data_IF_557919377992
#
_entry.id   IF_557919377992
#
_cell.length_a   1.000
_cell.length_b   1.000
_cell.length_c   1.000
_cell.angle_alpha   90.00
_cell.angle_beta   90.00
_cell.angle_gamma   90.00
#
_symmetry.space_group_name_H-M   'P 1'
#
loop_
_entity.id
_entity.type
_entity.pdbx_description
1 polymer ?
#
# COMPACT_ATOMS: atom_id res chain seq x y z
N UNK A 1 2.03 25.21 -18.74
CA UNK A 1 0.66 25.34 -18.15
C UNK A 1 -0.20 23.76 -18.34
N UNK A 2 -0.94 23.57 -17.24
CA UNK A 2 -1.41 22.37 -17.63
C UNK A 2 -2.85 22.53 -18.16
N UNK A 3 -3.21 21.51 -19.45
CA UNK A 3 -4.59 21.89 -20.16
C UNK A 3 -5.42 21.54 -18.60
N UNK A 4 -6.73 21.71 -19.91
CA UNK A 4 -8.05 21.39 -19.05
C UNK A 4 -8.21 19.65 -18.54
N UNK A 5 -8.39 19.52 -17.48
CA UNK A 5 -8.39 18.57 -17.00
C UNK A 5 -9.18 17.38 -17.60
N UNK A 6 -10.23 17.35 -18.33
CA UNK A 6 -10.90 16.56 -19.41
C UNK A 6 -9.95 16.13 -19.93
N UNK A 7 -8.71 16.91 -20.67
CA UNK A 7 -8.00 16.28 -21.80
C UNK A 7 -7.36 15.03 -21.29
N UNK A 8 -6.43 15.36 -19.81
CA UNK A 8 -5.86 13.96 -19.11
C UNK A 8 -6.90 13.44 -19.21
N UNK A 9 -8.18 13.23 -18.87
CA UNK A 9 -8.76 12.43 -18.48
C UNK A 9 -9.22 11.20 -19.49
N UNK A 10 -9.69 11.77 -20.63
CA UNK A 10 -9.54 10.89 -21.90
C UNK A 10 -8.37 10.47 -22.84
N UNK A 11 -6.97 10.78 -22.23
CA UNK A 11 -5.95 10.39 -22.40
C UNK A 11 -5.79 9.04 -21.86
N UNK A 12 -6.29 9.51 -20.39
CA UNK A 12 -6.20 7.95 -19.45
C UNK A 12 -6.95 6.79 -20.02
N UNK A 13 -8.09 7.13 -20.41
CA UNK A 13 -9.39 6.30 -20.97
C UNK A 13 -9.27 5.61 -22.17
N UNK A 14 -8.36 6.48 -23.43
CA UNK A 14 -7.53 5.99 -24.32
C UNK A 14 -6.69 4.99 -24.56
N UNK A 15 -5.64 5.60 -23.03
CA UNK A 15 -4.14 4.95 -23.01
C UNK A 15 -4.49 3.57 -21.70
N UNK A 16 -5.20 2.33 -22.11
CA UNK A 16 -5.42 2.24 -20.84
C UNK A 16 -3.67 1.26 -20.46
N UNK A 17 -4.05 1.07 -18.79
CA UNK A 17 -2.79 0.06 -18.05
C UNK A 17 -2.42 -0.88 -18.46
N UNK A 18 -1.59 -1.61 -18.49
CA UNK A 18 -0.92 -2.72 -18.84
C UNK A 18 -1.41 -3.98 -18.20
N UNK A 19 -1.59 -4.89 -18.45
CA UNK A 19 -1.61 -6.02 -17.71
C UNK A 19 -0.46 -6.60 -16.24
N UNK A 20 0.62 -6.17 -17.38
CA UNK A 20 1.58 -6.16 -15.87
C UNK A 20 2.81 -5.26 -16.15
N UNK A 21 3.17 -4.23 -15.14
CA UNK A 21 3.88 -3.20 -14.93
C UNK A 21 4.64 -3.67 -13.91
N UNK A 22 6.83 -3.68 -14.77
CA UNK A 22 7.59 -3.87 -14.08
C UNK A 22 7.99 -3.24 -12.59
N UNK A 23 7.26 -1.73 -12.68
CA UNK A 23 7.40 -0.95 -11.61
C UNK A 23 6.42 -1.62 -10.60
N UNK A 24 5.56 -2.89 -10.34
CA UNK A 24 5.54 -3.11 -9.27
C UNK A 24 5.97 -4.52 -9.65
N UNK A 25 6.62 -5.10 -9.89
CA UNK A 25 7.23 -6.30 -9.63
C UNK A 25 8.35 -6.76 -8.50
N UNK A 26 8.09 -7.78 -7.71
CA UNK A 26 9.64 -8.10 -7.13
C UNK A 26 9.29 -9.20 -7.13
N UNK A 27 10.44 -9.30 -7.58
CA UNK A 27 11.09 -10.97 -8.09
C UNK A 27 12.20 -11.78 -7.85
N UNK A 28 12.85 -10.32 -7.18
CA UNK A 28 14.80 -11.35 -6.44
C UNK A 28 14.04 -11.37 -4.96
N UNK A 29 15.08 -12.51 -4.66
CA UNK A 29 14.89 -13.17 -3.18
C UNK A 29 15.52 -12.31 -2.42
N UNK A 30 14.21 -12.73 -1.09
CA UNK A 30 13.69 -11.41 -0.18
C UNK A 30 15.27 -11.31 0.70
N UNK A 31 16.19 -9.84 0.51
CA UNK A 31 17.48 -9.54 0.82
C UNK A 31 18.10 -10.63 2.54
N UNK A 32 16.89 -10.81 3.17
CA UNK A 32 17.03 -11.28 4.44
C UNK A 32 16.15 -12.59 4.46
N UNK A 33 16.67 -13.43 3.36
CA UNK A 33 16.00 -14.80 3.21
C UNK A 33 16.74 -16.03 3.93
N UNK A 34 17.65 -16.11 4.35
CA UNK A 34 18.67 -17.31 5.54
C UNK A 34 18.33 -16.49 6.69
N UNK A 35 17.93 -15.70 7.21
CA UNK A 35 17.65 -15.37 8.24
C UNK A 35 15.74 -15.85 8.44
N UNK A 36 15.19 -15.39 7.85
CA UNK A 36 13.52 -15.96 7.54
C UNK A 36 13.87 -17.65 7.86
N UNK A 37 14.64 -18.23 7.18
CA UNK A 37 14.57 -19.81 6.95
C UNK A 37 15.26 -20.15 8.04
N UNK A 38 16.38 -19.25 8.69
CA UNK A 38 16.97 -19.66 10.45
C UNK A 38 15.74 -19.63 11.16
N UNK A 39 15.15 -18.71 11.44
CA UNK A 39 13.86 -18.71 12.35
C UNK A 39 12.72 -19.47 12.35
N UNK A 40 12.23 -20.23 10.79
CA UNK A 40 11.30 -20.74 10.54
C UNK A 40 11.58 -22.07 10.86
N UNK A 41 12.85 -22.62 11.26
CA UNK A 41 13.88 -23.95 11.55
C UNK A 41 13.73 -23.83 13.03
N UNK A 42 14.07 -22.74 13.38
CA UNK A 42 13.21 -22.77 14.95
C UNK A 42 12.13 -22.73 15.79
N UNK A 43 11.49 -22.19 14.66
CA UNK A 43 10.18 -22.35 15.33
C UNK A 43 10.02 -24.08 15.53
N UNK A 44 9.97 -24.47 13.69
CA UNK A 44 9.89 -25.72 13.45
C UNK A 44 10.02 -26.88 14.64
N UNK A 45 11.97 -26.61 14.78
CA UNK A 45 12.24 -27.62 15.71
C UNK A 45 11.40 -27.37 17.90
N UNK A 46 11.05 -26.64 17.93
CA UNK A 46 10.44 -26.25 18.94
C UNK A 46 8.86 -26.76 19.07
N UNK A 47 8.24 -26.50 17.29
CA UNK A 47 6.82 -26.87 17.66
C UNK A 47 7.08 -28.52 17.42
N UNK A 48 7.84 -29.20 16.96
CA UNK A 48 8.08 -30.68 17.32
C UNK A 48 7.82 -31.13 18.41
N UNK A 49 8.78 -30.23 19.24
CA UNK A 49 9.46 -30.24 20.37
C UNK A 49 7.95 -31.13 21.47
N UNK A 50 7.66 -29.52 21.41
CA UNK A 50 6.04 -29.59 22.22
C UNK A 50 5.38 -30.96 21.64
N UNK A 51 5.44 -30.94 20.44
CA UNK A 51 4.11 -32.29 19.79
C UNK A 51 4.86 -33.53 20.48
N UNK A 52 6.22 -33.87 20.51
CA UNK A 52 6.13 -35.11 21.02
C UNK A 52 6.20 -35.15 22.82
N UNK A 53 7.03 -34.07 23.22
CA UNK A 53 6.57 -34.02 24.68
C UNK A 53 4.98 -34.14 25.38
N UNK A 54 4.30 -33.39 24.32
CA UNK A 54 2.77 -33.41 24.42
C UNK A 54 2.29 -35.31 24.22
N UNK A 55 2.86 -35.71 23.29
CA UNK A 55 2.63 -37.06 22.81
C UNK A 55 3.25 -38.60 23.88
N UNK A 56 4.26 -37.72 24.67
CA UNK A 56 4.67 -38.76 25.75
C UNK A 56 3.98 -38.57 27.08
N UNK A 57 3.52 -37.40 27.08
CA UNK A 57 2.56 -36.88 28.71
C UNK A 57 4.14 -36.59 29.54
N UNK A 58 5.07 -36.08 29.23
CA UNK A 58 5.68 -35.58 29.97
C UNK A 58 5.16 -34.18 30.83
N UNK A 59 5.83 -33.91 31.67
CA UNK A 59 5.52 -33.13 32.66
C UNK A 59 4.91 -31.32 32.11
N UNK A 60 3.85 -31.24 32.16
CA UNK A 60 3.31 -29.58 32.58
C UNK A 60 4.41 -28.38 32.28
N UNK A 61 4.79 -28.44 33.34
CA UNK A 61 6.21 -27.32 33.08
C UNK A 61 7.50 -27.57 32.49
N UNK A 62 7.29 -28.82 31.85
CA UNK A 62 8.66 -28.88 30.97
C UNK A 62 7.86 -28.06 29.50
N UNK A 63 6.81 -28.76 29.16
CA UNK A 63 6.21 -28.31 28.40
C UNK A 63 6.11 -27.02 27.93
N UNK A 64 5.44 -25.84 29.46
CA UNK A 64 5.38 -25.19 29.57
C UNK A 64 6.70 -23.98 28.86
N UNK A 65 7.72 -24.33 29.56
CA UNK A 65 9.12 -24.18 29.08
C UNK A 65 9.07 -23.80 28.06
N UNK A 66 8.76 -24.67 26.65
CA UNK A 66 8.61 -24.47 25.23
C UNK A 66 7.90 -23.77 24.62
N UNK A 67 6.82 -23.86 25.48
CA UNK A 67 5.70 -22.89 24.58
C UNK A 67 6.37 -21.39 25.17
N UNK A 68 6.90 -20.91 25.93
CA UNK A 68 7.82 -19.50 26.22
C UNK A 68 8.77 -19.14 25.61
N UNK A 69 9.83 -20.11 25.04
CA UNK A 69 10.81 -20.43 24.24
C UNK A 69 10.00 -20.26 22.78
N UNK A 70 8.93 -20.65 22.33
CA UNK A 70 8.31 -20.44 21.36
C UNK A 70 7.62 -19.11 20.69
N UNK A 71 6.95 -18.73 22.27
CA UNK A 71 6.44 -16.98 21.98
C UNK A 71 7.46 -16.34 21.52
N UNK A 72 9.03 -16.16 22.18
CA UNK A 72 9.84 -15.45 22.64
C UNK A 72 10.48 -15.80 21.17
N UNK A 73 10.74 -16.55 20.35
CA UNK A 73 11.32 -16.96 18.73
C UNK A 73 9.93 -16.37 18.12
N UNK A 74 8.77 -16.40 18.27
CA UNK A 74 7.66 -15.71 17.17
C UNK A 74 7.28 -14.14 17.68
N UNK A 75 7.81 -13.67 18.32
CA UNK A 75 7.88 -12.27 18.56
C UNK A 75 9.15 -11.96 18.01
N UNK A 76 9.99 -12.45 17.81
CA UNK A 76 11.12 -11.82 16.63
C UNK A 76 10.75 -11.00 15.26
N UNK A 77 11.70 -10.37 14.80
CA UNK A 77 11.67 -9.89 13.37
C UNK A 77 11.22 -10.77 12.20
N UNK A 78 11.63 -12.16 12.29
CA UNK A 78 11.57 -13.26 11.19
C UNK A 78 10.86 -13.99 11.14
N UNK A 79 10.01 -14.68 12.58
CA UNK A 79 9.19 -15.47 12.34
C UNK A 79 7.95 -15.11 11.94
N UNK A 80 7.28 -14.10 11.37
CA UNK A 80 6.30 -13.37 10.78
C UNK A 80 5.70 -14.02 9.59
N UNK A 81 6.84 -14.69 9.09
CA UNK A 81 6.17 -15.77 7.54
C UNK A 81 6.61 -16.80 7.88
N UNK A 82 6.26 -17.49 9.22
CA UNK A 82 6.11 -19.18 9.39
C UNK A 82 4.57 -19.50 8.90
N UNK A 83 4.80 -21.03 8.48
CA UNK A 83 3.41 -21.21 8.66
C UNK A 83 2.74 -21.52 9.83
N UNK A 84 3.18 -21.05 11.06
CA UNK A 84 2.11 -21.00 11.83
C UNK A 84 1.63 -19.45 12.46
N UNK A 85 3.09 -18.40 11.78
CA UNK A 85 1.99 -17.02 11.50
C UNK A 85 1.50 -16.63 10.76
N UNK A 86 1.30 -17.45 9.67
CA UNK A 86 0.12 -17.55 8.71
C UNK A 86 -0.95 -18.62 8.84
N UNK A 87 -0.81 -19.18 9.64
CA UNK A 87 -2.11 -20.44 10.34
C UNK A 87 -2.96 -19.36 11.39
N UNK A 88 -2.19 -18.26 12.03
CA UNK A 88 -3.09 -17.18 13.21
C UNK A 88 -4.10 -16.84 12.22
N UNK A 89 -3.59 -16.34 10.75
CA UNK A 89 -5.07 -15.76 10.38
C UNK A 89 -6.41 -16.43 9.90
N UNK A 90 -6.07 -18.03 9.70
CA UNK A 90 -6.73 -18.52 9.95
C UNK A 90 -7.48 -19.00 11.01
N UNK A 91 -7.52 -18.40 12.16
CA UNK A 91 -7.96 -18.48 13.51
C UNK A 91 -8.79 -16.93 13.61
N UNK A 92 -8.92 -16.36 13.06
CA UNK A 92 -9.82 -15.18 13.15
C UNK A 92 -9.09 -14.53 13.80
N UNK A 93 -7.97 -13.88 13.41
CA UNK A 93 -6.99 -12.96 14.48
C UNK A 93 -5.62 -12.80 14.02
N UNK A 94 -5.28 -11.32 14.61
CA UNK A 94 -4.22 -10.93 14.12
C UNK A 94 -2.64 -11.63 14.95
N UNK A 95 -1.42 -11.39 14.39
CA UNK A 95 -0.08 -11.77 14.85
C UNK A 95 -0.09 -10.45 15.68
N UNK A 96 -0.04 -9.46 15.77
CA UNK A 96 -0.05 -8.04 16.49
C UNK A 96 -0.77 -8.45 17.73
N UNK A 97 -2.05 -8.90 18.04
CA UNK A 97 -3.03 -9.38 19.07
C UNK A 97 -2.06 -10.83 19.77
N UNK A 98 -2.06 -11.25 18.88
CA UNK A 98 -1.37 -12.74 19.76
C UNK A 98 -0.28 -12.44 20.26
N UNK A 99 0.84 -11.80 19.41
CA UNK A 99 2.16 -11.64 19.97
C UNK A 99 2.10 -10.71 21.47
N UNK A 100 0.71 -10.51 22.09
CA UNK A 100 0.78 -9.66 23.24
C UNK A 100 -0.13 -10.41 24.43
N UNK A 101 -0.77 -11.58 23.88
CA UNK A 101 -1.44 -12.77 24.88
C UNK A 101 -0.32 -14.02 24.53
N UNK A 102 0.27 -14.14 25.69
CA UNK A 102 0.79 -15.45 25.64
C UNK A 102 -0.15 -16.57 25.72
N UNK A 103 -1.21 -16.68 26.67
CA UNK A 103 -2.27 -17.71 26.70
C UNK A 103 -2.96 -17.85 25.57
N UNK A 104 -3.59 -17.04 24.05
CA UNK A 104 -3.79 -16.84 23.56
C UNK A 104 -2.93 -17.84 22.34
N UNK A 105 -1.94 -16.94 22.22
CA UNK A 105 -0.57 -17.52 21.97
C UNK A 105 -0.64 -19.18 21.64
N UNK A 106 -0.59 -19.88 23.11
CA UNK A 106 -0.34 -20.88 23.40
C UNK A 106 -1.52 -21.77 22.66
N UNK A 107 -2.90 -21.13 22.92
CA UNK A 107 -4.36 -22.20 22.24
C UNK A 107 -3.96 -21.84 20.48
N UNK A 108 -3.81 -20.90 19.79
CA UNK A 108 -3.33 -20.75 18.77
C UNK A 108 -2.69 -22.43 18.24
N UNK A 109 -1.16 -22.38 19.00
CA UNK A 109 -0.11 -23.43 18.70
C UNK A 109 -0.37 -24.95 19.00
N UNK A 110 -1.37 -25.23 19.87
CA UNK A 110 -1.88 -26.32 20.27
C UNK A 110 -2.86 -26.80 19.07
N UNK A 111 -3.99 -25.70 18.59
CA UNK A 111 -4.48 -25.66 17.52
C UNK A 111 -3.80 -26.13 16.22
N UNK A 112 -2.77 -25.78 16.19
CA UNK A 112 -1.84 -25.64 14.83
C UNK A 112 -1.16 -27.32 15.24
N UNK A 113 -0.84 -27.49 16.03
CA UNK A 113 -0.41 -28.75 16.30
C UNK A 113 -1.35 -29.83 15.96
N UNK A 114 -2.37 -29.94 16.41
CA UNK A 114 -4.20 -30.75 16.57
C UNK A 114 -4.21 -30.78 14.78
N UNK A 115 -3.90 -29.64 14.09
CA UNK A 115 -4.74 -29.23 12.58
C UNK A 115 -3.45 -29.51 11.53
N UNK A 116 -2.26 -29.64 12.04
CA UNK A 116 -1.88 -29.66 10.77
C UNK A 116 -0.50 -30.64 10.98
N UNK A 117 0.31 -31.18 9.85
CA UNK A 117 1.26 -32.31 9.74
C UNK A 117 2.62 -31.56 9.44
N UNK A 118 3.13 -31.18 11.17
CA UNK A 118 4.52 -30.56 11.04
C UNK A 118 5.54 -31.60 10.66
N UNK A 119 6.53 -30.85 9.94
CA UNK A 119 8.00 -31.38 9.68
C UNK A 119 8.81 -30.05 9.48
N UNK A 120 9.88 -31.12 9.58
CA UNK A 120 11.34 -30.18 9.59
C UNK A 120 12.16 -29.62 8.58
N UNK A 121 11.49 -30.05 7.58
CA UNK A 121 11.84 -29.46 6.34
C UNK A 121 11.81 -27.76 5.62
N UNK A 122 12.78 -27.00 5.66
CA UNK A 122 12.20 -25.67 5.30
C UNK A 122 13.00 -25.45 4.42
N UNK A 123 12.46 -25.83 2.77
CA UNK A 123 12.78 -25.23 1.28
C UNK A 123 13.27 -23.68 1.69
N UNK A 124 13.52 -23.50 0.82
CA UNK A 124 14.18 -21.61 0.80
C UNK A 124 13.28 -21.26 -0.29
N UNK A 125 12.62 -22.02 -1.37
CA UNK A 125 11.31 -22.02 -2.07
C UNK A 125 9.75 -21.43 -1.42
N UNK A 126 9.89 -22.24 -0.40
CA UNK A 126 8.49 -22.25 0.59
C UNK A 126 8.79 -21.06 1.06
N UNK A 127 9.90 -20.92 1.42
CA UNK A 127 9.78 -19.32 2.57
C UNK A 127 9.62 -18.44 1.73
N UNK A 128 10.40 -18.23 0.61
CA UNK A 128 9.95 -17.03 -0.51
C UNK A 128 8.60 -16.77 -1.05
N UNK A 129 7.51 -17.92 -1.35
CA UNK A 129 6.89 -18.28 -1.46
C UNK A 129 5.49 -17.32 -0.42
N UNK A 130 5.70 -17.80 0.91
CA UNK A 130 5.10 -17.02 1.87
C UNK A 130 5.88 -15.66 1.92
N UNK A 131 6.67 -14.98 1.52
CA UNK A 131 7.58 -13.98 1.70
C UNK A 131 6.44 -13.48 0.26
N UNK A 132 6.30 -13.98 -0.96
CA UNK A 132 6.15 -13.28 -2.15
C UNK A 132 4.42 -12.82 -1.79
N UNK A 133 3.84 -13.59 -1.21
CA UNK A 133 1.94 -13.71 -0.70
C UNK A 133 2.23 -12.83 -0.12
N UNK A 134 2.90 -11.52 0.50
CA UNK A 134 2.90 -10.41 1.37
C UNK A 134 3.57 -9.33 0.93
N UNK A 135 4.02 -9.73 -0.71
CA UNK A 135 4.50 -8.42 -1.61
C UNK A 135 3.43 -7.59 -1.65
N UNK A 136 1.99 -7.69 -1.62
CA UNK A 136 0.81 -6.75 -2.20
C UNK A 136 1.05 -5.60 -1.47
N UNK A 137 1.59 -5.72 -0.18
CA UNK A 137 1.72 -4.61 0.93
C UNK A 137 2.91 -3.11 0.23
N UNK A 138 3.56 -4.02 -0.14
CA UNK A 138 4.45 -2.89 -0.80
C UNK A 138 4.36 -2.12 -1.96
N UNK A 139 3.42 -2.50 -2.42
CA UNK A 139 2.92 -2.12 -3.75
C UNK A 139 2.53 -0.38 -3.56
N UNK A 140 1.97 0.14 -1.96
CA UNK A 140 1.74 1.54 -1.86
C UNK A 140 3.06 2.08 -2.47
N UNK A 141 4.08 1.91 -1.47
CA UNK A 141 5.60 2.46 -2.08
C UNK A 141 6.10 2.39 -3.14
N UNK A 142 5.88 1.01 -3.91
CA UNK A 142 5.95 1.26 -5.27
C UNK A 142 5.47 1.94 -6.53
N UNK A 143 3.99 1.71 -5.96
CA UNK A 143 3.57 3.35 -6.69
C UNK A 143 3.57 4.42 -6.27
N UNK A 144 4.20 4.89 -5.55
CA UNK A 144 4.90 6.13 -4.73
C UNK A 144 6.34 6.52 -5.68
N UNK A 145 6.90 5.53 -5.82
CA UNK A 145 8.34 5.25 -6.24
C UNK A 145 8.36 5.73 -8.00
N UNK A 146 7.29 5.11 -8.25
CA UNK A 146 6.88 5.08 -10.25
C UNK A 146 6.59 6.48 -10.48
N UNK A 147 5.57 6.91 -9.63
CA UNK A 147 5.44 8.44 -9.92
C UNK A 147 6.06 9.45 -10.10
N UNK A 148 7.21 9.31 -8.56
CA UNK A 148 8.33 10.02 -8.41
C UNK A 148 9.63 9.92 -9.75
N UNK A 149 9.74 8.41 -10.26
CA UNK A 149 10.36 7.98 -10.93
C UNK A 149 10.45 8.75 -12.44
N UNK A 150 8.71 8.81 -12.77
CA UNK A 150 8.22 9.64 -13.76
C UNK A 150 8.25 11.04 -13.70
N UNK A 151 8.84 11.93 -12.48
CA UNK A 151 8.48 13.28 -12.30
C UNK A 151 10.21 13.30 -12.29
N UNK A 152 10.85 12.77 -11.62
CA UNK A 152 12.54 12.84 -11.89
C UNK A 152 12.81 12.65 -13.31
N UNK A 153 12.68 12.26 -13.84
CA UNK A 153 12.80 11.37 -15.61
C UNK A 153 12.62 12.94 -16.66
N UNK A 154 11.43 13.86 -15.80
CA UNK A 154 10.88 15.17 -16.63
C UNK A 154 11.52 16.14 -15.86
N UNK A 155 12.82 16.34 -15.13
CA UNK A 155 13.48 17.23 -14.17
C UNK A 155 13.02 17.58 -12.62
N UNK A 156 12.00 16.97 -12.76
CA UNK A 156 11.29 17.15 -11.52
C UNK A 156 13.00 16.95 -10.44
N UNK A 157 12.95 17.81 -9.10
CA UNK A 157 14.18 17.22 -8.40
C UNK A 157 13.43 16.50 -6.66
N UNK A 158 13.93 15.28 -6.28
CA UNK A 158 13.18 15.07 -5.08
C UNK A 158 14.02 15.66 -3.78
N UNK A 159 12.82 16.17 -2.98
CA UNK A 159 13.28 16.95 -2.11
C UNK A 159 12.65 16.29 -0.64
N UNK A 160 13.40 16.34 0.50
CA UNK A 160 13.29 15.83 2.04
C UNK A 160 13.01 16.45 3.18
N UNK A 161 13.44 17.80 2.57
CA UNK A 161 13.14 19.32 3.86
C UNK A 161 11.71 20.11 3.38
N UNK A 162 11.01 21.11 4.05
CA UNK A 162 10.42 22.10 3.37
C UNK A 162 11.18 23.11 3.09
N UNK A 163 12.58 23.29 3.30
CA UNK A 163 13.63 24.72 2.80
C UNK A 163 13.86 24.24 1.56
N UNK A 164 14.27 23.08 1.03
CA UNK A 164 14.16 22.55 0.06
C UNK A 164 13.15 23.13 -1.11
N UNK A 165 11.95 22.50 -0.81
CA UNK A 165 10.70 22.88 -1.49
C UNK A 165 10.55 23.59 -1.35
N UNK A 166 10.39 24.69 -0.80
CA UNK A 166 10.25 26.26 -0.96
C UNK A 166 11.95 27.02 -1.83
N UNK A 167 12.60 26.66 -1.71
CA UNK A 167 13.63 26.90 -2.35
C UNK A 167 13.75 26.55 -4.04
N UNK A 168 13.49 25.23 -4.15
CA UNK A 168 13.61 24.78 -5.73
C UNK A 168 12.00 24.69 -6.20
N UNK A 169 12.21 25.48 -7.69
CA UNK A 169 10.97 25.81 -8.55
C UNK A 169 10.57 24.65 -9.14
N UNK A 170 10.91 23.20 -8.92
CA UNK A 170 10.76 22.26 -9.81
C UNK A 170 10.96 21.24 -8.61
N UNK A 171 9.90 20.01 -7.97
CA UNK A 171 10.35 19.35 -6.78
C UNK A 171 9.23 18.85 -6.69
N UNK A 172 9.04 17.54 -6.00
CA UNK A 172 8.42 16.56 -5.50
C UNK A 172 8.88 16.40 -4.08
N UNK A 173 8.25 16.02 -2.93
CA UNK A 173 7.92 15.17 -1.94
C UNK A 173 6.87 14.53 -1.95
N UNK A 174 7.96 13.03 -0.98
CA UNK A 174 6.50 12.28 -0.24
C UNK A 174 5.99 12.63 1.13
N UNK A 175 4.83 12.86 1.18
CA UNK A 175 4.09 13.22 2.09
C UNK A 175 4.91 12.35 3.64
N UNK A 176 5.05 12.64 4.32
CA UNK A 176 5.79 11.76 6.03
C UNK A 176 4.96 12.36 6.66
N UNK A 177 5.22 11.56 8.07
CA UNK A 177 4.62 11.72 9.37
C UNK A 177 5.35 13.06 10.05
N UNK A 178 6.95 12.72 10.01
CA UNK A 178 7.88 13.92 10.69
C UNK A 178 8.37 15.08 9.58
N UNK A 179 8.35 15.16 7.96
CA UNK A 179 8.46 16.29 7.52
C UNK A 179 7.20 16.81 7.34
N UNK A 180 6.73 15.96 6.02
CA UNK A 180 5.59 16.61 5.04
C UNK A 180 4.10 16.02 5.71
N UNK A 181 3.87 16.64 6.72
CA UNK A 181 2.64 15.92 7.65
C UNK A 181 1.45 17.10 7.02
N UNK A 182 -0.17 16.76 7.66
CA UNK A 182 -1.43 17.46 7.13
C UNK A 182 -1.17 18.81 8.08
N UNK A 183 -0.29 18.48 9.24
CA UNK A 183 -0.13 19.96 10.17
C UNK A 183 1.10 20.92 9.53
N UNK A 184 2.18 20.14 8.91
CA UNK A 184 3.32 20.85 8.27
C UNK A 184 2.83 21.96 7.20
N UNK A 185 1.97 21.11 6.28
CA UNK A 185 1.09 22.17 5.20
C UNK A 185 0.31 23.22 5.34
N UNK A 186 -0.56 22.80 6.56
CA UNK A 186 -0.97 24.10 7.15
C UNK A 186 -0.09 25.04 7.88
N UNK A 187 0.26 24.84 8.49
CA UNK A 187 1.70 25.27 8.43
C UNK A 187 2.63 26.39 7.75
N UNK A 188 3.12 25.79 6.44
CA UNK A 188 3.92 26.50 5.72
C UNK A 188 2.92 26.81 4.26
N UNK A 189 1.73 26.30 4.01
CA UNK A 189 0.88 26.94 3.12
C UNK A 189 -0.35 27.31 3.13
N UNK A 190 -0.68 27.49 4.67
CA UNK A 190 -2.21 27.91 4.95
C UNK A 190 -3.09 27.03 4.75
N UNK A 191 -3.56 26.05 4.51
CA UNK A 191 -3.81 24.77 3.52
C UNK A 191 -4.45 23.20 5.39
N UNK A 192 -5.64 23.37 4.92
CA UNK A 192 -6.42 22.05 5.45
C UNK A 192 -7.35 21.34 4.95
N UNK A 193 -6.31 20.24 4.35
CA UNK A 193 -6.93 18.88 3.64
C UNK A 193 -8.38 18.77 4.38
N UNK A 194 -9.76 18.96 3.99
CA UNK A 194 -10.57 18.56 4.80
C UNK A 194 -11.65 17.16 4.07
N UNK A 195 -10.70 16.26 3.97
CA UNK A 195 -11.04 14.94 3.36
C UNK A 195 -12.38 14.90 5.02
N UNK A 196 -13.36 13.74 4.44
CA UNK A 196 -14.37 13.30 5.40
C UNK A 196 -13.67 12.75 6.66
N UNK A 197 -12.50 11.91 6.30
CA UNK A 197 -11.57 10.73 6.82
C UNK A 197 -10.42 11.67 8.24
N UNK A 198 -10.98 11.67 9.05
CA UNK A 198 -9.91 12.63 10.27
C UNK A 198 -8.17 11.68 9.94
N UNK A 199 -7.55 12.92 9.66
CA UNK A 199 -6.31 12.71 9.70
C UNK A 199 -5.25 11.99 8.20
N UNK A 200 -6.08 11.67 7.04
CA UNK A 200 -5.56 10.67 5.97
C UNK A 200 -4.65 12.10 5.20
N UNK A 201 -3.56 11.45 5.30
CA UNK A 201 -2.07 12.07 4.48
C UNK A 201 -1.94 11.80 2.78
N UNK A 202 -2.03 12.23 2.29
CA UNK A 202 -1.74 12.16 0.47
C UNK A 202 -0.98 11.49 0.30
N UNK A 203 -0.68 11.05 -0.73
CA UNK A 203 0.91 10.47 -1.06
C UNK A 203 2.54 11.32 -1.30
N UNK A 204 1.66 11.86 -2.15
CA UNK A 204 2.81 13.09 -3.31
C UNK A 204 2.62 14.48 -2.54
N UNK A 205 3.83 15.27 -2.51
CA UNK A 205 3.56 17.09 -2.85
C UNK A 205 4.51 17.03 -4.20
N UNK A 206 3.73 17.78 -5.88
CA UNK A 206 4.46 18.24 -6.43
C UNK A 206 4.36 19.44 -6.65
N UNK A 207 5.49 20.26 -6.85
CA UNK A 207 5.53 21.76 -7.52
C UNK A 207 6.45 22.11 -8.25
N UNK A 208 5.70 23.15 -9.34
CA UNK A 208 6.06 23.66 -10.28
C UNK A 208 5.95 24.91 -10.46
N UNK A 209 6.64 26.02 -10.17
CA UNK A 209 6.81 27.69 -9.56
C UNK A 209 5.99 27.89 -8.46
N UNK A 210 4.82 28.60 -8.97
CA UNK A 210 3.84 28.75 -7.59
C UNK A 210 2.70 27.67 -7.63
N UNK A 211 2.32 26.69 -8.59
CA UNK A 211 1.66 25.84 -8.66
C UNK A 211 1.83 24.93 -7.74
N UNK A 212 1.19 24.36 -6.46
CA UNK A 212 1.23 22.87 -5.84
C UNK A 212 0.28 21.91 -5.92
N UNK A 213 0.63 20.65 -6.53
CA UNK A 213 -0.63 19.59 -6.32
C UNK A 213 -0.38 18.50 -6.02
N UNK A 214 -1.07 18.26 -5.02
CA UNK A 214 -1.36 17.32 -4.04
C UNK A 214 -1.86 16.01 -4.58
N UNK A 215 -1.01 15.01 -4.47
CA UNK A 215 -1.19 13.84 -5.12
C UNK A 215 -2.01 12.43 -4.03
N UNK A 216 -2.65 12.04 -4.32
CA UNK A 216 -3.05 10.27 -3.81
C UNK A 216 -3.05 9.74 -4.95
N UNK A 217 -2.23 8.19 -5.04
CA UNK A 217 -2.14 7.00 -5.86
C UNK A 217 -2.57 5.94 -5.15
N UNK A 218 -3.60 4.74 -6.05
CA UNK A 218 -3.91 3.65 -5.53
C UNK A 218 -3.17 2.57 -6.64
N UNK A 219 -3.26 2.20 -6.71
CA UNK A 219 -2.89 0.57 -7.98
C UNK A 219 -3.91 -0.64 -7.43
N UNK A 220 -4.82 -0.77 -8.48
CA UNK A 220 -5.82 -1.92 -8.08
C UNK A 220 -5.85 -2.71 -9.17
N UNK A 221 -5.28 -4.38 -9.27
CA UNK A 221 -5.91 -4.81 -10.51
C UNK A 221 -7.17 -5.72 -10.35
N UNK A 222 -8.09 -6.05 -8.98
CA UNK A 222 -8.82 -6.85 -8.73
C UNK A 222 -9.78 -5.58 -8.29
N UNK A 223 -11.04 -5.68 -8.56
CA UNK A 223 -12.11 -5.52 -8.02
C UNK A 223 -12.78 -6.42 -6.33
N UNK A 224 -13.87 -5.58 -5.83
CA UNK A 224 -14.23 -6.04 -4.30
C UNK A 224 -14.28 -4.88 -3.21
N UNK A 225 -14.66 -5.03 -2.51
CA UNK A 225 -15.13 -4.17 -1.03
C UNK A 225 -14.49 -3.38 -0.99
N UNK A 226 -12.91 -3.61 -0.20
CA UNK A 226 -12.07 -3.32 -0.05
C UNK A 226 -11.56 -1.77 -1.33
N UNK A 227 -11.51 -2.20 -2.28
CA UNK A 227 -11.31 -1.65 -3.28
C UNK A 227 -12.16 -0.53 -3.42
N UNK A 228 -13.20 -0.88 -3.84
CA UNK A 228 -14.50 0.24 -3.78
C UNK A 228 -14.35 1.43 -2.89
N UNK A 229 -14.23 0.56 -2.03
CA UNK A 229 -13.44 2.15 -0.77
C UNK A 229 -12.37 2.90 -1.58
N UNK A 230 -11.20 2.18 -1.82
CA UNK A 230 -9.78 3.10 -2.09
C UNK A 230 -10.55 4.04 -3.40
N UNK A 231 -11.57 3.61 -4.19
CA UNK A 231 -12.24 4.23 -5.70
C UNK A 231 -12.97 5.20 -4.59
N UNK A 232 -13.41 5.36 -4.13
CA UNK A 232 -14.57 6.27 -3.18
C UNK A 232 -13.11 7.29 -2.98
N UNK A 233 -12.17 6.95 -2.09
CA UNK A 233 -11.38 7.79 -1.43
C UNK A 233 -10.98 8.75 -2.36
N UNK A 234 -10.41 8.09 -3.70
CA UNK A 234 -9.75 9.30 -5.13
C UNK A 234 -11.03 9.88 -5.53
N UNK A 235 -11.95 9.52 -5.45
CA UNK A 235 -13.57 10.24 -5.91
C UNK A 235 -13.50 11.50 -4.88
N UNK A 236 -13.75 11.67 -3.45
CA UNK A 236 -13.24 12.35 -2.58
C UNK A 236 -12.82 13.35 -2.88
N UNK A 237 -11.14 12.81 -2.86
CA UNK A 237 -9.95 13.98 -3.07
C UNK A 237 -10.76 15.02 -4.25
N UNK A 238 -11.08 14.51 -5.51
CA UNK A 238 -11.12 14.87 -6.80
C UNK A 238 -12.37 16.03 -6.51
N UNK A 239 -13.06 16.18 -4.92
CA UNK A 239 -14.38 16.90 -4.67
C UNK A 239 -13.65 18.52 -3.93
N UNK A 240 -12.60 18.18 -3.37
CA UNK A 240 -11.85 18.86 -2.16
C UNK A 240 -11.60 20.41 -3.30
N UNK A 241 -11.66 21.25 -2.35
CA UNK A 241 -11.67 22.95 -2.83
C UNK A 241 -10.85 23.61 -2.36
N UNK A 242 -9.80 24.42 -2.28
CA UNK A 242 -9.21 25.52 -1.48
C UNK A 242 -9.61 26.91 -2.39
N UNK A 243 -9.78 27.93 -1.50
CA UNK A 243 -9.95 29.18 -1.47
C UNK A 243 -8.82 29.40 -1.94
N UNK A 244 -7.59 29.45 -2.48
CA UNK A 244 -6.49 29.67 -3.56
C UNK A 244 -6.25 28.89 -5.08
N UNK A 245 -5.90 29.20 -5.62
CA UNK A 245 -5.87 28.76 -7.17
C UNK A 245 -4.88 28.05 -7.61
N UNK A 246 -3.93 28.14 -6.60
CA UNK A 246 -2.70 27.57 -6.79
C UNK A 246 -2.35 26.05 -5.81
N UNK A 247 -3.51 25.53 -5.59
CA UNK A 247 -3.33 24.32 -5.01
C UNK A 247 -4.31 23.63 -6.14
N UNK A 248 -4.03 22.57 -6.39
CA UNK A 248 -4.61 21.59 -7.52
C UNK A 248 -4.41 20.01 -7.08
N UNK A 249 -5.65 19.41 -6.77
CA UNK A 249 -5.86 17.97 -6.46
C UNK A 249 -5.82 16.91 -7.54
N UNK A 250 -4.79 15.48 -7.50
CA UNK A 250 -4.43 14.77 -8.44
C UNK A 250 -5.10 13.23 -7.74
N UNK A 251 -6.16 12.73 -8.53
CA UNK A 251 -6.40 11.28 -8.24
C UNK A 251 -5.75 10.49 -8.98
N UNK A 252 -4.94 9.45 -8.90
CA UNK A 252 -4.04 8.77 -9.62
C UNK A 252 -4.31 7.03 -9.64
N UNK A 253 -4.84 6.66 -10.54
CA UNK A 253 -5.35 5.16 -10.36
C UNK A 253 -4.45 4.23 -11.41
N UNK A 254 -3.75 3.60 -10.77
CA UNK A 254 -2.97 2.83 -11.45
C UNK A 254 -3.87 1.36 -11.96
N UNK A 255 -3.06 0.04 -12.71
CA UNK A 255 -3.48 -0.69 -12.25
C UNK A 255 -4.80 -1.09 -13.90
N UNK A 256 -5.00 -2.41 -13.60
CA UNK A 256 -6.14 -3.00 -14.79
C UNK A 256 -7.70 -2.58 -13.83
N UNK A 257 -7.54 -2.34 -13.29
CA UNK A 257 -9.02 -2.22 -12.59
C UNK A 257 -9.35 -0.21 -12.95
N UNK A 258 -8.11 0.74 -13.92
CA UNK A 258 -8.47 2.10 -14.02
C UNK A 258 -9.25 1.57 -15.43
N UNK A 259 -8.95 0.24 -16.23
CA UNK A 259 -9.12 0.24 -17.48
C UNK A 259 -10.44 -0.29 -17.45
N UNK A 260 -11.02 -0.82 -16.48
CA UNK A 260 -12.64 -1.35 -16.21
C UNK A 260 -13.40 -0.12 -15.90
N UNK A 261 -12.74 0.83 -15.37
CA UNK A 261 -13.61 1.66 -14.52
C UNK A 261 -13.57 3.19 -15.61
N UNK A 262 -12.53 2.82 -16.31
CA UNK A 262 -12.65 4.53 -17.85
C UNK A 262 -13.29 3.54 -18.84
N UNK A 263 -12.72 2.39 -19.04
CA UNK A 263 -13.39 1.53 -20.56
C UNK A 263 -14.93 1.53 -20.81
N UNK A 264 -14.96 0.65 -21.33
CA UNK A 264 -16.75 0.45 -21.42
C UNK A 264 -17.52 -0.62 -20.44
N UNK A 265 -18.21 0.17 -19.84
CA UNK A 265 -18.97 -0.61 -18.43
C UNK A 265 -20.22 -1.07 -18.81
N UNK A 266 -19.78 -2.39 -18.95
CA UNK A 266 -21.03 -3.49 -19.18
C UNK A 266 -22.50 -3.00 -18.29
N UNK A 267 -23.64 -3.03 -18.97
CA UNK A 267 -24.52 -2.46 -17.74
C UNK A 267 -25.44 -2.78 -16.41
N UNK A 268 -24.66 -4.14 -16.20
CA UNK A 268 -24.87 -4.65 -15.15
C UNK A 268 -23.98 -4.16 -13.99
N UNK A 269 -23.07 -3.68 -14.11
CA UNK A 269 -21.58 -2.94 -13.20
C UNK A 269 -22.67 -1.20 -12.66
N UNK A 270 -24.06 -1.10 -11.79
CA UNK A 270 -24.38 -0.57 -11.74
C UNK A 270 -23.54 0.47 -10.81
N UNK A 271 -22.49 -0.10 -9.84
CA UNK A 271 -21.87 1.01 -9.17
C UNK A 271 -20.55 1.81 -9.76
N UNK A 272 -19.78 0.75 -10.60
CA UNK A 272 -18.99 1.25 -11.68
C UNK A 272 -19.28 2.12 -12.28
N UNK A 273 -20.37 2.55 -12.95
CA UNK A 273 -21.03 3.52 -13.56
C UNK A 273 -21.78 4.96 -12.56
N UNK A 274 -21.71 4.02 -11.61
CA UNK A 274 -22.07 5.21 -10.21
C UNK A 274 -20.37 6.62 -10.08
N UNK A 275 -19.46 5.36 -9.69
CA UNK A 275 -18.29 5.70 -9.45
C UNK A 275 -17.93 6.29 -10.76
N UNK A 276 -17.56 6.52 -11.84
CA UNK A 276 -17.66 7.23 -13.40
C UNK A 276 -18.30 8.44 -13.73
N UNK A 277 -19.54 8.22 -13.12
CA UNK A 277 -20.33 9.44 -13.42
C UNK A 277 -19.77 10.73 -12.26
N UNK A 278 -19.82 10.10 -11.02
CA UNK A 278 -19.30 10.39 -10.01
C UNK A 278 -18.01 11.66 -10.45
N UNK A 279 -17.00 10.73 -10.79
CA UNK A 279 -15.58 11.18 -11.26
C UNK A 279 -16.10 12.44 -12.08
N UNK A 280 -16.74 11.94 -13.64
CA UNK A 280 -16.91 13.07 -14.74
C UNK A 280 -17.54 14.18 -13.87
N UNK A 281 -18.72 14.22 -13.19
CA UNK A 281 -19.59 14.74 -12.55
C UNK A 281 -18.11 15.97 -11.94
N UNK A 282 -17.12 15.53 -10.92
CA UNK A 282 -16.50 16.39 -10.11
C UNK A 282 -15.37 17.24 -10.75
N UNK A 283 -14.80 16.40 -12.31
CA UNK A 283 -14.06 16.83 -12.64
C UNK A 283 -14.51 18.18 -13.54
N UNK A 284 -15.55 18.03 -14.07
CA UNK A 284 -16.66 19.44 -15.14
C UNK A 284 -16.78 20.45 -13.51
N UNK A 285 -17.44 19.96 -12.63
CA UNK A 285 -17.40 20.84 -11.03
C UNK A 285 -16.17 21.44 -10.94
N UNK A 286 -15.09 20.80 -11.27
CA UNK A 286 -13.46 21.35 -10.03
C UNK A 286 -12.21 21.31 -11.27
N UNK A 287 -12.38 21.98 -12.39
CA UNK A 287 -11.81 22.04 -14.04
C UNK A 287 -9.90 21.72 -13.10
N UNK A 288 -9.78 21.95 -11.92
CA UNK A 288 -8.23 22.10 -11.46
C UNK A 288 -7.77 21.17 -10.61
N UNK A 289 -8.69 20.33 -10.61
CA UNK A 289 -8.27 18.65 -9.60
C UNK A 289 -8.45 17.50 -10.96
N UNK A 290 -7.45 16.39 -11.29
CA UNK A 290 -7.20 15.63 -12.33
C UNK A 290 -7.61 14.22 -11.50
N UNK A 291 -8.28 13.55 -12.51
CA UNK A 291 -8.12 11.84 -12.46
C UNK A 291 -7.21 11.32 -13.51
N UNK A 292 -6.25 10.52 -13.21
CA UNK A 292 -5.25 10.15 -13.90
C UNK A 292 -4.64 8.80 -14.13
N UNK A 293 -4.37 7.95 -15.39
CA UNK A 293 -3.66 7.07 -14.58
C UNK A 293 -2.25 6.86 -15.20
N UNK A 294 -1.60 6.20 -15.86
CA UNK A 294 0.07 6.45 -15.72
C UNK A 294 0.15 7.21 -16.66
N UNK A 295 -0.72 7.15 -18.04
CA UNK A 295 -0.55 7.42 -19.54
C UNK A 295 -0.80 9.08 -18.95
N UNK A 296 -2.18 9.19 -18.89
CA UNK A 296 -2.59 10.89 -18.52
C UNK A 296 -1.66 11.24 -17.57
N UNK A 297 -1.06 11.00 -16.53
CA UNK A 297 0.11 11.17 -15.45
C UNK A 297 1.29 11.89 -16.62
N UNK A 298 1.63 10.95 -17.13
CA UNK A 298 3.07 11.27 -17.96
C UNK A 298 2.72 12.32 -19.23
N UNK A 299 1.22 12.21 -19.63
CA UNK A 299 0.98 13.72 -20.20
C UNK A 299 1.05 15.45 -19.58
N UNK A 300 0.53 14.87 -18.29
CA UNK A 300 0.17 16.22 -17.60
C UNK A 300 1.60 16.61 -17.00
N UNK A 301 2.50 15.47 -16.66
CA UNK A 301 3.97 15.72 -16.36
C UNK A 301 4.89 16.70 -17.27
N UNK A 302 4.42 16.30 -18.83
CA UNK A 302 4.73 16.92 -19.77
C UNK A 302 4.60 18.07 -19.78
N UNK A 303 3.15 18.38 -19.84
CA UNK A 303 2.93 20.02 -20.05
C UNK A 303 3.08 20.71 -18.66
N UNK A 304 3.35 20.29 -17.46
CA UNK A 304 3.56 21.10 -16.31
C UNK A 304 4.92 21.53 -16.62
N UNK A 305 5.84 21.04 -17.39
CA UNK A 305 7.46 21.06 -17.89
C UNK A 305 8.06 22.41 -18.80
N UNK A 306 6.77 22.52 -19.50
CA UNK A 306 6.75 23.70 -20.33
C UNK A 306 6.47 24.74 -19.57
#
# INVERSE_FOLDING_TARGET
>A
MPKDNLHYFEISKDNPEPHLDESYFVIDNHPKLKEHIKAIKEIKEILITIKKLQENKEDIVVIEKYFKKLFEVFNSTYANCSELGCFVNACDTTRDLIQKDFNSFKEITKLYIKSRKINDKVPESWVQAILDSNSSRKKGELGERKLVKILTEKGFIEVKSWEELHRKKKCVARFSREVFSNSSLKDNFGIKIKAKKQGKMLDLIIKDGKKIFLLEAKHLNVGGGEQDKQVSELIEILNLKEGRNDFCYISFLDGTYSNRLLGEIQKRSKKMLKQRKEIEKFLKNNKRNFWVNTAGFVEFVNDIKK
#
